data_IF_162973367230
#
_entry.id   IF_162973367230
#
_cell.length_a   1.000
_cell.length_b   1.000
_cell.length_c   1.000
_cell.angle_alpha   90.00
_cell.angle_beta   90.00
_cell.angle_gamma   90.00
#
_symmetry.space_group_name_H-M   'P 1'
#
loop_
_entity.id
_entity.type
_entity.pdbx_description
1 polymer ?
#
# COMPACT_ATOMS: atom_id res chain seq x y z
N UNK A 1 -1.29 -8.98 5.34
CA UNK A 1 -1.67 -8.40 4.34
C UNK A 1 -2.96 -9.04 4.11
N UNK A 2 -3.41 -10.35 3.43
CA UNK A 2 -4.30 -10.84 2.91
C UNK A 2 -5.62 -10.95 3.99
N UNK A 3 -4.79 -11.20 4.86
CA UNK A 3 -6.74 -11.07 5.95
C UNK A 3 -7.47 -9.27 5.95
N UNK A 4 -6.83 -8.38 5.39
CA UNK A 4 -7.32 -7.75 5.82
C UNK A 4 -8.10 -7.53 4.48
N UNK A 5 -7.47 -7.73 3.58
CA UNK A 5 -8.42 -8.02 2.41
C UNK A 5 -9.72 -8.63 2.57
N UNK A 6 -9.11 -10.20 2.38
CA UNK A 6 -10.64 -11.15 2.91
C UNK A 6 -11.31 -10.91 3.67
N UNK A 7 -11.23 -9.88 4.50
CA UNK A 7 -12.53 -9.46 5.71
C UNK A 7 -13.65 -8.56 5.27
N UNK A 8 -12.77 -7.86 3.74
CA UNK A 8 -14.01 -7.38 3.11
C UNK A 8 -14.74 -8.19 1.89
N UNK A 9 -16.30 -7.83 2.36
CA UNK A 9 -17.06 -9.03 0.88
C UNK A 9 -17.14 -8.40 0.02
N UNK A 10 -17.06 -9.52 -0.78
CA UNK A 10 -16.55 -9.41 -2.28
C UNK A 10 -15.65 -8.92 -2.86
N UNK A 11 -14.91 -8.72 -2.30
CA UNK A 11 -13.03 -8.35 -2.45
C UNK A 11 -12.42 -9.56 -3.49
N UNK A 12 -12.09 -9.24 -4.42
CA UNK A 12 -10.94 -10.49 -4.91
C UNK A 12 -9.60 -9.55 -4.89
N UNK A 13 -9.01 -10.24 -4.05
CA UNK A 13 -7.35 -9.88 -4.11
C UNK A 13 -6.29 -10.90 -4.78
N UNK A 14 -5.64 -10.03 -5.44
CA UNK A 14 -4.68 -10.34 -6.31
C UNK A 14 -3.74 -10.11 -5.87
N UNK A 15 -2.69 -11.10 -5.29
CA UNK A 15 -1.40 -11.09 -5.22
C UNK A 15 -0.18 -11.07 -6.60
N UNK A 16 0.67 -10.10 -6.81
CA UNK A 16 1.54 -9.96 -7.53
C UNK A 16 2.92 -9.78 -7.27
N UNK A 17 3.74 -10.64 -8.04
CA UNK A 17 5.23 -10.46 -7.23
C UNK A 17 5.85 -8.93 -8.19
N UNK A 18 6.57 -8.75 -7.62
CA UNK A 18 7.70 -7.69 -8.09
C UNK A 18 8.54 -8.19 -9.76
N UNK A 19 8.59 -9.46 -9.52
CA UNK A 19 9.65 -9.47 -10.65
C UNK A 19 8.36 -9.64 -12.18
N UNK A 20 7.57 -10.13 -12.11
CA UNK A 20 6.19 -10.55 -12.71
C UNK A 20 6.09 -8.73 -13.66
N UNK A 21 5.55 -7.68 -12.76
CA UNK A 21 5.85 -6.28 -12.95
C UNK A 21 6.87 -5.88 -13.51
N UNK A 22 8.18 -6.04 -13.21
CA UNK A 22 9.48 -5.45 -14.05
C UNK A 22 9.78 -6.28 -15.15
N UNK A 23 9.10 -7.57 -15.44
CA UNK A 23 9.22 -8.48 -17.06
C UNK A 23 8.43 -8.07 -17.83
N UNK A 24 7.67 -7.01 -17.23
CA UNK A 24 6.23 -6.87 -17.95
C UNK A 24 5.28 -7.68 -18.53
N UNK A 25 4.96 -8.67 -18.00
CA UNK A 25 4.23 -9.98 -18.06
C UNK A 25 2.55 -8.97 -18.15
N UNK A 26 2.09 -9.31 -19.23
CA UNK A 26 0.53 -8.43 -19.69
C UNK A 26 -0.56 -8.75 -18.90
N UNK A 27 -0.27 -9.86 -18.01
CA UNK A 27 -1.57 -10.70 -17.00
C UNK A 27 -1.10 -9.78 -16.04
N UNK A 28 -0.24 -9.36 -15.21
CA UNK A 28 -0.16 -9.00 -13.95
C UNK A 28 -0.15 -7.37 -14.33
N UNK A 29 0.38 -6.74 -15.60
CA UNK A 29 0.03 -5.49 -15.61
C UNK A 29 -1.30 -5.02 -15.92
N UNK A 30 -1.69 -5.78 -16.44
CA UNK A 30 -3.28 -5.72 -16.29
C UNK A 30 -3.90 -5.73 -15.12
N UNK A 31 -3.73 -6.44 -14.20
CA UNK A 31 -3.94 -6.56 -13.04
C UNK A 31 -3.97 -5.44 -11.98
N UNK A 32 -2.72 -5.11 -11.90
CA UNK A 32 -2.19 -3.91 -11.30
C UNK A 32 -2.82 -2.79 -11.89
N UNK A 33 -2.46 -2.25 -13.06
CA UNK A 33 -3.46 -0.76 -13.88
C UNK A 33 -5.07 -0.74 -13.61
N UNK A 34 -5.65 -2.31 -13.67
CA UNK A 34 -7.19 -2.13 -13.41
C UNK A 34 -8.04 -2.16 -11.97
N UNK A 35 -6.83 -2.77 -11.18
CA UNK A 35 -8.15 -2.83 -10.02
C UNK A 35 -7.93 -1.67 -9.24
N UNK A 36 -9.24 -1.45 -8.55
CA UNK A 36 -9.57 0.14 -8.05
C UNK A 36 -8.64 0.47 -6.74
N UNK A 37 -7.87 -0.90 -6.01
CA UNK A 37 -6.84 -0.44 -5.00
C UNK A 37 -5.89 -1.10 -5.43
N UNK A 38 -4.63 -0.20 -5.39
CA UNK A 38 -3.49 -1.34 -5.20
C UNK A 38 -2.83 -0.78 -3.74
N UNK A 39 -2.39 -2.43 -3.21
CA UNK A 39 -1.38 -1.85 -2.13
C UNK A 39 -0.32 -2.20 -2.69
N UNK A 40 1.12 -1.52 -2.46
CA UNK A 40 2.28 -1.65 -2.99
C UNK A 40 3.24 -1.27 -1.60
N UNK A 41 4.30 -2.37 -1.34
CA UNK A 41 5.27 -2.26 -0.35
C UNK A 41 6.50 -2.24 -1.03
N UNK A 42 7.13 -0.76 -0.47
CA UNK A 42 8.07 -0.12 -0.68
C UNK A 42 9.32 -0.59 0.04
N UNK A 43 9.17 -1.25 0.84
CA UNK A 43 9.90 -1.87 1.68
C UNK A 43 11.85 -2.10 1.12
N UNK A 44 11.69 -2.84 -0.20
CA UNK A 44 12.36 -3.57 -0.99
C UNK A 44 13.39 -1.95 -1.98
N UNK A 45 14.32 -1.46 -1.13
CA UNK A 45 14.85 -0.17 -1.87
C UNK A 45 15.14 -0.22 -3.05
N UNK A 46 15.74 -1.35 -4.16
CA UNK A 46 16.07 -1.43 -5.48
C UNK A 46 15.08 -2.08 -6.32
N UNK A 47 13.96 -1.52 -5.68
CA UNK A 47 12.49 -2.25 -6.22
C UNK A 47 11.62 -0.53 -6.17
N UNK A 48 12.26 0.38 -5.61
CA UNK A 48 11.18 1.35 -5.38
C UNK A 48 11.17 2.45 -6.70
N UNK A 49 12.06 2.37 -7.44
CA UNK A 49 12.20 3.25 -9.04
C UNK A 49 11.11 3.22 -9.75
N UNK A 50 11.10 1.13 -10.00
CA UNK A 50 10.47 0.35 -11.02
C UNK A 50 9.11 0.84 -10.47
N UNK A 51 8.76 0.63 -9.27
CA UNK A 51 7.36 0.93 -8.31
C UNK A 51 6.99 2.33 -8.77
N UNK A 52 7.41 3.13 -8.26
CA UNK A 52 7.38 4.32 -8.41
C UNK A 52 6.73 4.73 -9.92
N UNK A 53 7.62 4.11 -10.93
CA UNK A 53 7.29 4.32 -12.28
C UNK A 53 5.98 4.26 -12.36
N UNK A 54 5.74 2.68 -12.14
CA UNK A 54 4.34 1.53 -12.30
C UNK A 54 3.34 2.62 -11.52
N UNK A 55 3.42 3.41 -10.32
CA UNK A 55 2.66 3.51 -9.64
C UNK A 55 1.71 5.28 -10.76
N UNK A 56 3.17 6.04 -11.06
CA UNK A 56 2.87 7.14 -11.75
C UNK A 56 1.69 6.83 -13.51
N UNK A 57 2.34 5.48 -14.12
CA UNK A 57 1.10 4.93 -14.85
C UNK A 57 0.02 4.72 -14.34
N UNK A 58 0.19 3.96 -13.17
CA UNK A 58 -1.14 3.99 -12.92
C UNK A 58 -2.17 5.22 -12.40
N UNK A 59 -1.58 5.65 -11.77
CA UNK A 59 -2.09 7.07 -11.65
C UNK A 59 -2.45 7.95 -12.99
N UNK A 60 -1.60 7.71 -13.92
CA UNK A 60 -2.09 8.41 -15.52
C UNK A 60 -3.40 7.85 -15.73
N UNK A 61 -3.62 6.79 -16.03
CA UNK A 61 -5.40 5.91 -16.23
C UNK A 61 -6.35 6.44 -15.00
N UNK A 62 -5.88 7.09 -14.06
CA UNK A 62 -7.15 7.49 -13.26
C UNK A 62 -7.23 6.70 -12.12
N UNK A 63 -6.49 5.61 -12.11
CA UNK A 63 -6.58 5.05 -10.25
C UNK A 63 -5.77 5.42 -9.71
N UNK A 64 -6.13 5.92 -8.54
CA UNK A 64 -5.83 6.84 -7.52
C UNK A 64 -5.91 6.64 -5.94
N UNK A 65 -6.55 5.33 -6.16
CA UNK A 65 -6.51 4.37 -4.53
C UNK A 65 -5.03 3.99 -4.45
N UNK A 66 -4.26 4.35 -3.70
CA UNK A 66 -3.18 3.48 -3.45
C UNK A 66 -2.75 3.65 -2.44
N UNK A 67 -2.15 2.52 -1.22
CA UNK A 67 -1.74 2.46 -0.36
C UNK A 67 -0.85 2.25 -0.18
N UNK A 68 0.13 3.05 -0.12
CA UNK A 68 1.81 2.29 0.39
C UNK A 68 2.36 2.11 1.57
N UNK A 69 3.05 0.81 1.69
CA UNK A 69 3.85 0.60 2.91
C UNK A 69 5.18 0.72 2.82
N UNK A 70 6.03 0.44 3.74
CA UNK A 70 7.10 0.91 4.23
C UNK A 70 7.55 0.46 5.38
N UNK A 71 8.55 -0.18 5.67
CA UNK A 71 9.08 -1.45 6.92
C UNK A 71 10.23 -0.21 7.31
N UNK A 72 9.61 0.33 8.68
CA UNK A 72 10.11 1.40 9.48
C UNK A 72 11.03 0.73 9.93
N UNK A 73 12.63 0.87 9.59
CA UNK A 73 14.02 0.14 10.54
C UNK A 73 14.70 1.79 10.89
N UNK A 74 14.59 2.69 9.79
CA UNK A 74 15.13 3.98 9.84
C UNK A 74 14.70 5.06 9.88
N UNK A 75 13.95 5.90 10.57
CA UNK A 75 13.07 7.01 10.93
C UNK A 75 13.63 7.86 9.84
N UNK A 76 14.69 8.54 9.65
CA UNK A 76 14.89 8.73 8.42
C UNK A 76 15.17 8.74 6.89
N UNK A 77 15.03 7.57 6.22
CA UNK A 77 14.61 7.16 5.36
C UNK A 77 12.87 7.09 5.34
N UNK A 78 12.22 6.48 6.03
CA UNK A 78 10.86 6.30 6.61
C UNK A 78 10.61 7.79 6.15
N UNK A 79 10.57 8.85 6.75
CA UNK A 79 10.18 9.87 6.51
C UNK A 79 10.32 10.93 5.15
N UNK A 80 11.72 10.65 4.60
CA UNK A 80 11.62 11.13 3.64
C UNK A 80 11.17 9.89 2.05
N UNK A 81 10.83 8.81 2.54
CA UNK A 81 9.99 8.17 1.58
C UNK A 81 8.57 8.42 1.87
N UNK A 82 8.00 8.81 3.08
CA UNK A 82 6.69 9.41 2.97
C UNK A 82 6.62 10.58 2.74
N UNK A 83 7.62 11.54 2.39
CA UNK A 83 7.68 12.79 1.70
C UNK A 83 7.48 12.98 0.01
N UNK A 84 7.67 11.64 -0.42
CA UNK A 84 8.02 11.38 -1.89
C UNK A 84 6.48 10.76 -2.10
N UNK A 85 5.50 9.97 -1.48
CA UNK A 85 4.46 9.33 -1.58
C UNK A 85 3.32 10.65 -0.75
N UNK A 86 3.43 11.53 -1.00
CA UNK A 86 2.60 12.58 -0.38
C UNK A 86 1.13 12.75 -0.85
N UNK A 87 0.88 12.34 -2.24
CA UNK A 87 -0.36 12.13 -2.72
C UNK A 87 -1.14 10.84 -2.17
N UNK A 88 -0.54 10.16 -1.86
CA UNK A 88 -1.17 9.03 -1.61
C UNK A 88 -1.33 8.25 -0.17
N UNK A 89 -2.07 7.53 0.31
CA UNK A 89 -2.43 6.77 2.07
C UNK A 89 -0.83 6.17 2.29
N UNK A 90 0.11 6.51 2.93
CA UNK A 90 1.65 6.08 3.32
C UNK A 90 1.19 5.33 4.67
N UNK A 91 1.67 3.82 5.05
CA UNK A 91 1.44 3.50 5.95
C UNK A 91 2.98 2.94 6.65
N UNK A 92 3.69 3.62 7.59
CA UNK A 92 4.78 2.77 7.91
C UNK A 92 4.69 1.74 8.95
N UNK A 93 5.36 0.23 9.12
CA UNK A 93 5.19 -0.57 9.77
C UNK A 93 6.39 -1.28 10.23
N UNK A 94 6.22 -1.87 11.44
CA UNK A 94 7.12 -2.70 12.39
C UNK A 94 6.58 -3.88 12.89
N UNK A 95 7.71 -5.03 12.52
CA UNK A 95 7.37 -6.34 13.59
C UNK A 95 7.42 -5.89 14.88
N UNK A 96 6.36 -6.44 15.84
CA UNK A 96 6.51 -6.06 17.16
C UNK A 96 7.45 -7.34 17.84
N UNK A 97 7.83 -7.16 19.26
CA UNK A 97 8.07 -8.32 19.88
C UNK A 97 7.65 -9.53 20.41
N UNK A 98 6.34 -9.31 19.64
CA UNK A 98 5.41 -10.60 19.72
C UNK A 98 4.88 -11.22 18.58
N UNK A 99 6.01 -10.61 17.19
CA UNK A 99 5.71 -10.92 15.98
C UNK A 99 4.61 -10.84 15.14
N UNK A 100 4.10 -9.80 15.82
CA UNK A 100 2.85 -8.48 15.09
C UNK A 100 3.20 -7.52 14.42
N UNK A 101 2.92 -7.43 13.09
CA UNK A 101 2.98 -6.44 12.21
C UNK A 101 2.09 -4.86 13.38
N UNK A 102 2.52 -3.78 13.42
CA UNK A 102 2.19 -2.44 13.83
C UNK A 102 2.75 -1.05 13.09
N UNK A 103 1.47 -0.21 13.21
CA UNK A 103 2.12 0.90 12.26
C UNK A 103 2.58 1.57 13.02
N UNK A 104 3.20 2.53 12.64
CA UNK A 104 4.57 3.57 13.33
C UNK A 104 4.10 5.13 12.62
N UNK A 105 5.11 5.57 13.33
CA UNK A 105 4.93 7.26 12.70
C UNK A 105 5.89 7.84 12.80
N UNK A 106 6.63 7.83 11.82
CA UNK A 106 8.31 8.26 11.47
C UNK A 106 8.80 9.65 12.36
N UNK A 107 7.39 10.55 12.41
CA UNK A 107 7.62 11.50 13.12
C UNK A 107 7.58 12.24 14.06
N UNK A 108 6.85 10.80 15.01
CA UNK A 108 7.31 10.86 16.68
C UNK A 108 7.31 9.70 16.77
N UNK A 109 7.97 9.99 18.34
CA UNK A 109 8.16 8.06 18.98
C UNK A 109 6.60 8.15 19.70
N UNK A 110 5.60 7.35 19.11
CA UNK A 110 4.87 7.01 19.32
C UNK A 110 4.29 5.30 20.37
N UNK A 111 4.25 5.65 21.51
CA UNK A 111 3.93 4.26 22.03
C UNK A 111 2.70 3.63 22.04
N UNK A 112 1.42 4.46 21.70
CA UNK A 112 0.55 3.80 20.81
C UNK A 112 0.10 3.13 19.45
N UNK A 113 0.79 2.13 19.38
CA UNK A 113 0.65 1.44 17.67
C UNK A 113 -0.17 0.47 17.56
N UNK A 114 -1.55 0.95 16.63
CA UNK A 114 -2.07 -0.23 15.88
C UNK A 114 -1.62 -1.16 15.01
N UNK A 115 -2.31 -2.35 14.70
CA UNK A 115 -2.32 -3.38 14.24
C UNK A 115 -2.47 -3.06 12.78
N UNK A 116 -1.61 -3.47 11.91
CA UNK A 116 -1.54 -3.25 10.43
C UNK A 116 -2.28 -3.40 9.47
N UNK A 117 -3.19 -4.84 10.02
CA UNK A 117 -4.06 -5.61 9.40
C UNK A 117 -5.60 -4.48 9.63
N UNK A 118 -5.45 -4.08 10.98
CA UNK A 118 -6.77 -3.07 11.50
C UNK A 118 -6.65 -2.00 10.54
N UNK A 119 -5.61 -1.28 10.50
CA UNK A 119 -4.97 -0.22 9.73
C UNK A 119 -5.68 -0.20 8.47
N UNK A 120 -5.41 -1.20 7.33
CA UNK A 120 -5.57 -1.38 6.30
C UNK A 120 -6.98 -1.63 6.08
N UNK A 121 -7.54 -2.51 6.90
CA UNK A 121 -9.19 -2.84 6.58
C UNK A 121 -9.51 -1.49 7.14
N UNK A 122 -9.42 -0.30 7.65
CA UNK A 122 -10.22 0.63 7.67
C UNK A 122 -9.81 1.47 6.66
N UNK A 123 -8.49 1.58 5.63
CA UNK A 123 -8.58 2.06 4.34
C UNK A 123 -9.17 1.90 3.33
N UNK A 124 -9.14 0.21 3.77
CA UNK A 124 -10.19 -0.29 2.11
C UNK A 124 -11.39 -0.27 2.38
N UNK A 125 -12.35 0.18 3.46
CA UNK A 125 -13.30 0.08 4.28
C UNK A 125 -13.55 1.78 3.40
N UNK A 126 -12.96 2.71 3.56
CA UNK A 126 -12.87 4.20 3.23
C UNK A 126 -12.75 4.21 1.79
N UNK A 127 -12.02 3.19 1.16
CA UNK A 127 -11.98 3.41 -0.03
C UNK A 127 -13.20 2.97 -1.18
N UNK A 128 -13.86 1.60 -0.55
CA UNK A 128 -15.24 0.96 -1.11
C UNK A 128 -16.22 2.15 -0.92
N UNK A 129 -15.95 3.29 0.26
CA UNK A 129 -17.28 3.80 0.43
C UNK A 129 -17.48 5.20 -0.73
N UNK A 130 -15.65 6.03 -0.96
CA UNK A 130 -15.54 6.68 -2.00
C UNK A 130 -15.62 5.91 -3.36
N UNK A 131 -15.53 4.82 -3.78
CA UNK A 131 -15.94 4.04 -5.10
C UNK A 131 -17.30 4.37 -5.06
N UNK A 132 -18.10 4.05 -4.08
CA UNK A 132 -19.95 3.82 -4.09
C UNK A 132 -20.32 5.28 -4.05
N UNK A 133 -19.50 6.27 -3.48
CA UNK A 133 -19.75 7.82 -3.99
C UNK A 133 -20.07 8.17 -5.51
N UNK A 134 -18.26 8.13 -5.81
CA UNK A 134 -18.53 8.52 -7.22
C UNK A 134 -19.19 7.22 -8.31
N UNK A 135 -19.67 6.62 -7.89
CA UNK A 135 -20.81 6.32 -9.08
C UNK A 135 -22.25 7.18 -9.22
N UNK A 136 -22.75 7.52 -8.47
CA UNK A 136 -23.91 8.26 -8.00
C UNK A 136 -23.75 9.91 -8.90
#
# INVERSE_FOLDING_TARGET
>A
MRFACHSIPGAVVHHIQFEKLDYGESNALDKFYNSDVAIIDLSVQVQQNQLFYLLGLRENFGMKQNILLYYDTDKEATQQTKLTCANNSFVSYLLSPDNYLVTTNPAIDDTMRTSLVSKLKHLLEMNEVQSKVELY
#
